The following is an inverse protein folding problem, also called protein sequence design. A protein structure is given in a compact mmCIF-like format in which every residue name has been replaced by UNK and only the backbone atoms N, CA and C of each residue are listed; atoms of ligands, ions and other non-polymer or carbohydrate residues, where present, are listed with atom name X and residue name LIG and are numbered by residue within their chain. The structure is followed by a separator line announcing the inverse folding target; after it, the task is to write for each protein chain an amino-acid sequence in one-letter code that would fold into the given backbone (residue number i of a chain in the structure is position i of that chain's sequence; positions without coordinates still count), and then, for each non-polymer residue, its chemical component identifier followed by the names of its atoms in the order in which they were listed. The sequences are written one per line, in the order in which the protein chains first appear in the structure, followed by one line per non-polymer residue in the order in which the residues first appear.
data_IF_956943028619
#
_entry.id   IF_956943028619
#
_cell.length_a   1.000
_cell.length_b   1.000
_cell.length_c   1.000
_cell.angle_alpha   90.00
_cell.angle_beta   90.00
_cell.angle_gamma   90.00
#
_symmetry.space_group_name_H-M   'P 1'
#
loop_
_entity.id
_entity.type
_entity.pdbx_description
1 polymer ?
#
# COMPACT_ATOMS: atom_id res chain seq x y z
N UNK A 1 -9.71 -2.31 -14.84
CA UNK A 1 -10.06 -1.47 -13.82
C UNK A 1 -8.67 -1.25 -12.91
N UNK A 2 -8.11 -0.36 -13.06
CA UNK A 2 -7.20 0.57 -12.25
C UNK A 2 -7.03 0.14 -10.95
N UNK A 3 -6.15 -0.63 -10.38
CA UNK A 3 -5.77 -1.13 -9.25
C UNK A 3 -5.08 -0.19 -8.13
N UNK A 4 -5.34 0.91 -8.50
CA UNK A 4 -4.63 2.12 -7.78
C UNK A 4 -5.65 1.99 -6.51
N UNK A 5 -5.27 1.14 -5.13
CA UNK A 5 -6.34 1.37 -4.14
C UNK A 5 -6.08 2.58 -4.14
N UNK A 6 -6.98 3.89 -4.42
CA UNK A 6 -7.40 4.82 -3.52
C UNK A 6 -7.60 4.80 -2.14
N UNK A 7 -7.10 6.11 -1.54
CA UNK A 7 -7.19 6.03 -0.35
C UNK A 7 -9.34 6.20 0.03
N UNK A 8 -9.55 5.95 -0.69
CA UNK A 8 -10.89 5.53 -0.40
C UNK A 8 -11.21 4.31 -0.47
N UNK A 9 -10.55 2.98 -1.22
CA UNK A 9 -10.35 1.73 -1.49
C UNK A 9 -10.25 0.94 -0.27
N UNK A 10 -8.84 2.06 0.35
CA UNK A 10 -8.31 2.01 2.04
C UNK A 10 -8.85 1.65 2.67
N UNK A 11 -9.89 2.79 3.09
CA UNK A 11 -10.72 2.85 3.97
C UNK A 11 -12.02 2.39 4.04
N UNK A 12 -12.20 2.33 2.46
CA UNK A 12 -13.47 1.05 2.51
C UNK A 12 -13.04 -0.58 2.47
N UNK A 13 -12.06 -0.78 2.86
CA UNK A 13 -11.22 -2.55 3.43
C UNK A 13 -11.27 -2.22 4.57
N UNK A 14 -10.90 -1.07 5.56
CA UNK A 14 -10.80 -1.18 6.74
C UNK A 14 -12.18 -0.87 7.43
N UNK A 15 -13.16 -0.34 6.57
CA UNK A 15 -14.44 0.06 7.51
C UNK A 15 -14.94 -1.78 7.43
N UNK A 16 -14.93 -2.27 6.33
CA UNK A 16 -15.95 -3.34 6.11
C UNK A 16 -14.88 -4.62 6.84
N UNK A 17 -14.36 -4.39 7.07
CA UNK A 17 -13.31 -5.66 7.59
C UNK A 17 -13.53 -5.19 9.34
N UNK A 18 -13.25 -4.02 9.90
CA UNK A 18 -14.29 -3.78 11.29
C UNK A 18 -15.45 -4.51 11.20
N UNK A 19 -15.98 -3.81 10.78
CA UNK A 19 -17.37 -4.37 10.69
C UNK A 19 -17.85 -5.69 10.54
N UNK A 20 -17.21 -6.72 9.55
CA UNK A 20 -17.66 -7.84 8.91
C UNK A 20 -16.84 -9.01 10.67
N UNK A 21 -15.55 -8.08 11.54
CA UNK A 21 -15.09 -9.54 12.50
C UNK A 21 -15.30 -9.13 13.95
N UNK A 22 -16.04 -7.90 14.10
CA UNK A 22 -16.96 -7.40 15.33
C UNK A 22 -17.99 -8.41 15.57
N UNK A 23 -18.16 -8.61 17.08
CA UNK A 23 -18.97 -9.30 17.62
C UNK A 23 -20.46 -8.82 17.64
N UNK A 24 -20.15 -7.29 16.94
CA UNK A 24 -21.85 -6.57 16.94
C UNK A 24 -21.52 -5.67 15.96
N UNK A 25 -22.04 -6.42 14.63
CA UNK A 25 -21.63 -5.40 13.25
C UNK A 25 -22.54 -4.45 13.36
N UNK A 26 -23.99 -4.67 13.41
CA UNK A 26 -25.06 -3.03 13.54
C UNK A 26 -24.34 -2.19 14.50
N UNK A 27 -23.98 -2.56 15.40
CA UNK A 27 -23.20 -1.36 16.51
C UNK A 27 -22.06 -0.50 15.64
N UNK A 28 -21.31 -1.49 15.39
CA UNK A 28 -20.00 -1.21 14.60
C UNK A 28 -20.20 -0.25 13.52
N UNK A 29 -21.62 -0.77 12.69
CA UNK A 29 -21.60 -0.11 11.74
C UNK A 29 -22.58 1.73 11.78
N UNK A 30 -23.18 1.33 13.27
CA UNK A 30 -23.90 2.85 13.62
C UNK A 30 -22.54 3.95 13.85
N UNK A 31 -22.01 3.15 14.47
CA UNK A 31 -20.52 4.04 14.90
C UNK A 31 -20.01 4.55 13.67
N UNK A 32 -19.41 3.74 12.51
CA UNK A 32 -19.11 4.22 11.45
C UNK A 32 -19.84 5.35 10.45
N UNK A 33 -21.36 5.02 10.39
CA UNK A 33 -22.15 6.23 10.22
C UNK A 33 -22.14 7.54 11.07
N UNK A 34 -21.72 7.12 12.28
CA UNK A 34 -22.06 8.76 12.93
C UNK A 34 -20.73 8.77 13.17
N UNK A 35 -19.62 8.35 12.88
CA UNK A 35 -18.31 9.28 13.01
C UNK A 35 -18.14 10.21 11.29
N UNK A 36 -18.77 9.45 10.44
CA UNK A 36 -19.13 10.01 8.86
C UNK A 36 -20.20 11.46 8.68
N UNK A 37 -20.80 11.23 10.59
CA UNK A 37 -21.85 12.61 10.45
C UNK A 37 -23.33 11.96 9.91
N UNK A 38 -23.21 10.89 9.33
CA UNK A 38 -24.71 10.46 8.25
C UNK A 38 -25.78 10.59 8.55
N UNK A 39 -26.77 11.26 8.75
CA UNK A 39 -28.09 10.58 9.45
C UNK A 39 -28.79 9.91 8.55
N UNK A 40 -29.37 8.93 9.39
CA UNK A 40 -30.29 7.21 9.13
C UNK A 40 -30.63 7.56 7.82
N UNK A 41 -31.41 8.49 7.95
CA UNK A 41 -32.57 8.57 6.80
C UNK A 41 -31.82 9.24 5.14
N UNK A 42 -30.90 10.12 5.88
CA UNK A 42 -29.75 10.78 4.24
C UNK A 42 -29.46 9.00 3.98
N UNK A 43 -28.88 8.51 4.71
CA UNK A 43 -27.82 7.11 4.07
C UNK A 43 -29.50 5.85 3.45
N UNK A 44 -29.90 5.96 4.14
CA UNK A 44 -31.24 5.17 3.83
C UNK A 44 -31.89 6.04 2.64
N UNK A 45 -32.19 6.68 1.98
CA UNK A 45 -32.48 7.53 0.86
C UNK A 45 -31.56 7.28 -0.36
N UNK A 46 -30.22 6.97 -0.34
CA UNK A 46 -28.98 6.79 -1.10
C UNK A 46 -28.76 5.50 -1.31
N UNK A 47 -29.46 4.99 -0.38
CA UNK A 47 -29.18 2.93 -0.60
C UNK A 47 -30.85 2.70 -0.88
N UNK A 48 -31.75 3.90 -1.42
CA UNK A 48 -33.18 3.41 -1.68
C UNK A 48 -33.94 2.13 -1.02
N UNK A 49 -33.87 2.33 0.21
CA UNK A 49 -34.08 1.37 1.09
C UNK A 49 -34.62 2.56 2.82
N UNK A 50 -36.12 1.62 3.01
CA UNK A 50 -36.51 2.43 4.34
C UNK A 50 -35.53 2.59 5.42
N UNK A 51 -35.47 4.19 6.46
CA UNK A 51 -35.09 4.14 7.34
C UNK A 51 -34.60 3.20 8.35
N UNK A 52 -35.81 2.29 8.75
CA UNK A 52 -36.15 1.56 9.36
C UNK A 52 -34.88 0.35 9.81
N UNK A 53 -34.91 -0.11 7.75
CA UNK A 53 -33.98 -0.90 7.79
C UNK A 53 -32.69 -0.86 8.38
N UNK A 54 -32.10 0.42 8.19
CA UNK A 54 -30.51 1.01 8.97
C UNK A 54 -30.73 0.53 10.77
N UNK A 55 -31.73 1.12 10.82
CA UNK A 55 -32.40 1.22 12.51
C UNK A 55 -32.22 -0.54 12.83
N UNK A 56 -33.21 -1.15 12.21
CA UNK A 56 -32.76 -3.09 12.58
C UNK A 56 -31.38 -3.18 12.68
N UNK A 57 -30.88 -3.00 11.82
CA UNK A 57 -29.61 -3.41 11.78
C UNK A 57 -28.22 -2.60 13.40
N UNK A 58 -28.60 -1.08 13.61
CA UNK A 58 -27.74 -0.66 14.52
C UNK A 58 -28.23 -0.89 15.75
N UNK A 59 -29.86 -1.28 16.01
CA UNK A 59 -30.34 -1.83 17.07
C UNK A 59 -30.09 -3.28 17.34
N UNK A 60 -29.20 -3.65 16.41
CA UNK A 60 -29.16 -5.53 17.03
C UNK A 60 -30.27 -6.18 16.40
N UNK A 61 -31.69 -5.79 16.23
CA UNK A 61 -32.71 -6.62 15.76
C UNK A 61 -32.58 -7.25 14.23
N UNK A 62 -31.67 -6.96 13.44
CA UNK A 62 -30.65 -7.90 12.31
C UNK A 62 -29.26 -7.96 12.82
N UNK A 63 -29.11 -9.42 13.69
CA UNK A 63 -27.82 -9.57 14.28
C UNK A 63 -26.66 -9.31 12.90
N UNK A 64 -26.38 -9.95 11.68
CA UNK A 64 -25.55 -10.00 11.11
C UNK A 64 -25.52 -9.19 9.52
N UNK A 65 -25.37 -8.42 8.88
CA UNK A 65 -25.66 -7.71 7.98
C UNK A 65 -24.53 -8.82 6.90
N UNK A 66 -25.13 -8.95 5.78
CA UNK A 66 -24.39 -10.13 4.95
C UNK A 66 -23.48 -8.89 4.23
N UNK A 67 -23.01 -9.75 3.25
CA UNK A 67 -21.65 -9.08 2.80
C UNK A 67 -22.25 -8.07 1.59
N UNK A 68 -22.83 -8.05 0.98
CA UNK A 68 -23.63 -7.03 0.16
C UNK A 68 -24.35 -6.04 0.57
N UNK A 69 -24.57 -5.53 1.74
CA UNK A 69 -24.98 -5.02 2.54
C UNK A 69 -24.44 -4.11 3.43
N UNK A 70 -22.92 -5.10 3.52
CA UNK A 70 -21.69 -4.32 4.45
C UNK A 70 -21.13 -3.09 3.09
N UNK A 71 -20.85 -3.88 1.74
CA UNK A 71 -20.32 -3.31 0.82
C UNK A 71 -21.44 -2.03 0.12
N UNK A 72 -22.58 -2.47 -0.05
CA UNK A 72 -23.03 -0.79 0.13
C UNK A 72 -23.20 0.05 1.11
N UNK A 73 -23.84 -0.07 2.00
CA UNK A 73 -22.99 0.49 3.52
C UNK A 73 -21.90 1.26 3.13
N UNK A 74 -20.89 0.68 3.37
CA UNK A 74 -19.00 1.36 3.39
C UNK A 74 -19.48 2.30 2.09
N UNK A 75 -19.91 1.65 0.47
CA UNK A 75 -19.72 2.77 0.01
C UNK A 75 -20.81 3.78 0.09
N UNK A 76 -22.21 3.92 0.24
CA UNK A 76 -22.88 5.12 0.17
C UNK A 76 -21.84 5.78 1.44
N UNK A 77 -21.34 5.84 2.63
CA UNK A 77 -20.93 6.56 3.16
C UNK A 77 -19.77 7.12 2.63
N UNK A 78 -18.99 6.46 1.94
CA UNK A 78 -17.87 6.99 1.40
C UNK A 78 -18.16 8.07 0.16
N UNK A 79 -19.42 8.04 -0.45
CA UNK A 79 -19.79 8.69 -1.80
C UNK A 79 -20.91 9.82 -1.08
N UNK A 80 -21.51 9.97 0.01
CA UNK A 80 -21.89 10.46 0.99
C UNK A 80 -20.75 11.72 1.22
N UNK A 81 -19.90 11.16 1.97
CA UNK A 81 -19.01 12.34 2.75
C UNK A 81 -18.13 13.21 1.06
N UNK A 82 -17.94 12.71 0.56
CA UNK A 82 -17.13 13.02 -1.08
C UNK A 82 -18.04 14.27 -1.60
N UNK A 83 -19.13 13.85 -1.63
CA UNK A 83 -20.53 14.95 -2.05
C UNK A 83 -20.36 16.11 -0.72
N UNK A 84 -19.93 15.76 0.10
CA UNK A 84 -20.20 16.99 1.33
C UNK A 84 -19.02 17.42 1.19
N UNK A 85 -17.95 17.48 0.63
CA UNK A 85 -16.82 18.16 0.58
C UNK A 85 -15.46 17.32 1.31
N UNK A 86 -15.54 16.12 1.42
CA UNK A 86 -14.45 14.39 1.69
C UNK A 86 -13.89 15.15 2.92
N UNK A 87 -14.68 15.83 4.37
CA UNK A 87 -13.75 15.87 5.30
C UNK A 87 -13.22 14.87 6.21
N UNK A 88 -14.05 13.67 6.49
CA UNK A 88 -13.87 12.59 6.77
C UNK A 88 -13.07 11.78 6.20
N UNK A 89 -13.33 11.43 4.70
CA UNK A 89 -12.42 10.67 4.15
C UNK A 89 -10.59 11.62 4.36
N UNK A 90 -10.54 13.15 3.92
CA UNK A 90 -9.55 13.58 4.33
C UNK A 90 -8.90 13.59 5.61
N UNK A 91 -9.86 13.31 6.87
CA UNK A 91 -9.69 13.25 7.92
C UNK A 91 -9.06 11.88 8.63
N UNK A 92 -9.58 11.04 8.35
CA UNK A 92 -8.95 9.32 8.23
C UNK A 92 -7.72 9.39 7.38
N UNK A 93 -7.79 10.03 6.17
CA UNK A 93 -6.51 9.91 5.14
C UNK A 93 -5.18 10.57 6.31
N UNK A 94 -5.50 11.66 6.89
CA UNK A 94 -4.18 12.37 7.50
C UNK A 94 -3.71 11.04 8.56
N UNK A 95 -5.12 11.14 9.78
CA UNK A 95 -4.97 9.86 10.38
C UNK A 95 -4.11 8.50 10.09
N UNK A 96 -4.50 8.02 9.19
CA UNK A 96 -3.63 7.03 8.41
C UNK A 96 -2.53 7.04 7.78
N UNK A 97 -2.45 8.30 7.44
CA UNK A 97 -1.15 8.54 6.59
C UNK A 97 0.02 9.28 7.92
N UNK A 98 -0.14 9.65 8.71
CA UNK A 98 0.37 9.63 9.95
C UNK A 98 1.34 8.06 10.40
N UNK A 99 0.26 6.96 9.49
CA UNK A 99 0.98 5.58 10.13
C UNK A 99 1.35 5.24 8.57
N UNK A 100 1.54 6.05 7.54
CA UNK A 100 2.48 5.39 5.91
C UNK A 100 3.29 6.70 5.72
N UNK A 101 4.41 6.20 5.96
CA UNK A 101 6.05 6.88 5.74
C UNK A 101 6.25 8.16 4.73
N UNK A 102 5.78 9.22 5.25
CA UNK A 102 5.70 10.59 4.66
C UNK A 102 5.08 10.51 2.88
N UNK A 103 4.63 11.13 2.61
CA UNK A 103 4.63 11.35 1.26
C UNK A 103 5.38 11.92 0.35
N UNK A 104 6.58 12.22 1.03
CA UNK A 104 7.40 12.55 0.28
C UNK A 104 8.56 11.57 0.09
N UNK A 105 8.53 10.59 1.11
CA UNK A 105 9.47 9.41 1.17
C UNK A 105 9.09 7.90 0.13
N UNK A 106 7.85 7.71 0.59
CA UNK A 106 7.00 6.40 -0.64
C UNK A 106 6.47 7.53 -1.75
N UNK A 107 7.18 7.32 -2.74
CA UNK A 107 6.78 7.66 -4.45
C UNK A 107 6.21 7.04 -5.36
N UNK A 108 5.68 5.73 -5.14
CA UNK A 108 4.82 4.73 -5.50
C UNK A 108 4.61 3.67 -4.53
N UNK A 109 3.67 2.81 -4.51
CA UNK A 109 3.53 1.93 -3.93
C UNK A 109 2.48 1.08 -4.42
N UNK A 110 2.71 -0.29 -5.29
CA UNK A 110 0.85 -1.03 -5.15
C UNK A 110 1.78 -2.86 -4.95
N UNK A 111 0.26 -2.93 -4.56
CA UNK A 111 0.62 -4.81 -4.32
C UNK A 111 -0.32 -5.77 -5.66
N UNK A 112 0.62 -6.62 -6.00
CA UNK A 112 0.24 -7.43 -7.71
C UNK A 112 -0.56 -8.44 -7.21
N UNK A 113 -2.05 -8.36 -8.04
CA UNK A 113 -2.33 -9.31 -7.97
C UNK A 113 -2.82 -10.78 -7.77
N UNK A 114 -1.83 -10.95 -9.04
CA UNK A 114 -0.86 -11.68 -9.56
C UNK A 114 0.66 -12.26 -9.21
N UNK A 115 1.27 -13.17 -8.69
CA UNK A 115 2.39 -12.25 -8.38
C UNK A 115 3.87 -12.73 -9.79
N UNK A 116 4.61 -11.32 -9.82
CA UNK A 116 5.31 -11.35 -10.46
C UNK A 116 6.56 -11.75 -10.70
N UNK A 117 7.63 -12.78 -11.18
CA UNK A 117 8.88 -13.10 -11.20
C UNK A 117 9.33 -12.06 -11.17
N UNK A 118 10.62 -11.89 -10.15
CA UNK A 118 11.64 -10.86 -10.24
C UNK A 118 12.54 -10.78 -11.76
N UNK A 119 13.11 -11.54 -11.96
CA UNK A 119 13.42 -11.44 -13.35
C UNK A 119 12.76 -10.84 -14.65
N UNK A 120 11.34 -11.08 -14.34
CA UNK A 120 10.64 -10.79 -14.99
C UNK A 120 10.22 -9.16 -15.27
N UNK A 121 10.15 -8.91 -13.91
CA UNK A 121 9.91 -7.42 -13.46
C UNK A 121 11.06 -6.33 -13.57
N UNK A 122 12.62 -6.99 -12.99
CA UNK A 122 13.70 -6.42 -13.99
C UNK A 122 13.69 -6.39 -15.60
N UNK A 123 13.33 -7.53 -16.38
CA UNK A 123 12.80 -6.78 -17.70
C UNK A 123 12.03 -5.86 -18.29
N UNK A 124 11.24 -5.85 -17.27
CA UNK A 124 10.08 -4.80 -18.00
C UNK A 124 10.59 -3.37 -17.11
N UNK A 125 11.64 -3.50 -16.67
CA UNK A 125 11.81 -1.91 -15.86
C UNK A 125 13.63 -1.68 -16.47
N UNK A 126 13.87 -2.63 -17.28
CA UNK A 126 15.43 -2.59 -17.39
C UNK A 126 16.38 -2.25 -16.46
N UNK A 127 15.61 -3.30 -15.71
CA UNK A 127 17.15 -3.01 -14.73
C UNK A 127 17.99 -4.39 -14.72
N UNK A 128 19.10 -4.38 -14.71
CA UNK A 128 19.92 -5.54 -14.88
C UNK A 128 20.64 -5.61 -13.47
N UNK A 129 20.73 -7.26 -12.94
CA UNK A 129 20.83 -7.52 -12.04
C UNK A 129 22.01 -7.90 -12.30
N UNK A 130 22.65 -6.89 -11.13
CA UNK A 130 24.19 -7.46 -10.50
C UNK A 130 24.52 -8.02 -9.44
N UNK A 131 23.84 -8.47 -8.48
CA UNK A 131 23.87 -9.23 -7.52
C UNK A 131 22.79 -10.59 -7.29
N UNK A 132 23.26 -11.54 -6.38
CA UNK A 132 22.25 -12.73 -6.26
C UNK A 132 21.44 -13.17 -7.62
N UNK A 133 22.48 -13.32 -8.34
CA UNK A 133 21.26 -14.01 -9.77
C UNK A 133 20.35 -14.98 -9.64
N UNK A 134 21.20 -15.90 -8.86
CA UNK A 134 20.55 -17.24 -8.07
C UNK A 134 19.14 -16.94 -7.42
N UNK A 135 18.92 -15.97 -6.72
CA UNK A 135 17.51 -15.79 -6.06
C UNK A 135 16.72 -14.67 -6.93
N UNK A 136 16.86 -14.48 -8.38
CA UNK A 136 16.09 -13.27 -8.97
C UNK A 136 15.07 -14.06 -9.69
N UNK A 137 14.51 -15.45 -9.70
CA UNK A 137 13.54 -16.12 -9.97
C UNK A 137 12.03 -16.15 -9.00
N UNK A 138 12.63 -15.21 -7.73
CA UNK A 138 11.59 -15.35 -6.44
C UNK A 138 10.31 -14.50 -7.31
N UNK A 139 9.27 -15.18 -6.68
CA UNK A 139 7.57 -14.29 -6.88
C UNK A 139 7.50 -12.83 -5.88
N UNK A 140 7.25 -11.80 -6.47
CA UNK A 140 7.48 -10.92 -5.94
C UNK A 140 5.35 -10.37 -6.28
N UNK A 141 5.09 -9.93 -4.99
CA UNK A 141 3.44 -9.70 -4.61
C UNK A 141 3.25 -7.95 -4.74
N UNK A 142 4.70 -6.98 -5.15
CA UNK A 142 4.40 -5.26 -4.73
C UNK A 142 5.84 -4.88 -5.48
N UNK A 143 5.39 -4.10 -5.18
CA UNK A 143 6.85 -3.16 -5.15
C UNK A 143 6.24 -1.30 -4.09
N UNK A 144 7.54 -1.36 -3.81
CA UNK A 144 7.48 0.21 -3.18
C UNK A 144 8.87 1.08 -3.63
N UNK A 145 8.91 2.24 -4.35
CA UNK A 145 9.81 3.40 -4.62
C UNK A 145 9.92 4.16 -3.83
N UNK A 146 10.85 4.26 -3.06
CA UNK A 146 11.68 4.95 -1.95
C UNK A 146 12.48 6.16 -2.38
N UNK A 147 12.52 7.09 -1.93
CA UNK A 147 13.80 7.98 -1.50
C UNK A 147 14.20 7.79 -0.85
N UNK A 148 15.59 7.36 -0.70
CA UNK A 148 16.42 6.61 0.02
C UNK A 148 17.29 8.06 0.93
N UNK A 149 17.36 9.26 0.75
CA UNK A 149 18.18 10.40 1.23
C UNK A 149 17.40 10.77 2.24
N UNK A 150 15.97 10.95 2.30
CA UNK A 150 14.90 10.74 3.23
C UNK A 150 14.48 9.80 3.83
N UNK A 151 14.23 8.61 3.33
CA UNK A 151 14.10 7.41 4.01
C UNK A 151 15.49 7.55 5.17
N UNK A 152 16.93 7.80 4.87
CA UNK A 152 17.68 7.16 5.98
C UNK A 152 17.92 8.33 6.79
N UNK A 153 17.00 9.83 6.84
CA UNK A 153 17.10 10.85 7.32
C UNK A 153 15.90 10.65 8.38
N UNK A 154 14.78 10.10 8.18
CA UNK A 154 13.42 10.22 8.57
C UNK A 154 13.15 9.16 9.26
N UNK A 155 13.22 7.94 8.86
CA UNK A 155 13.04 6.96 9.23
C UNK A 155 13.36 5.91 10.30
N UNK A 156 12.87 5.53 11.59
CA UNK A 156 13.38 4.26 12.61
C UNK A 156 12.77 3.31 11.95
N UNK A 157 13.24 2.12 12.45
CA UNK A 157 12.85 0.84 12.29
C UNK A 157 11.30 0.42 12.02
N UNK A 158 10.91 0.76 13.16
CA UNK A 158 9.22 0.59 12.77
C UNK A 158 8.77 1.45 11.50
N UNK A 159 9.32 2.63 11.25
CA UNK A 159 8.42 3.41 10.12
C UNK A 159 9.16 2.83 8.62
N UNK A 160 10.52 1.69 8.84
CA UNK A 160 10.84 1.44 7.92
C UNK A 160 10.27 0.01 7.63
N UNK A 161 9.29 -0.97 8.84
CA UNK A 161 8.71 -1.84 8.21
C UNK A 161 7.72 -1.91 7.40
N UNK A 162 7.03 -0.34 7.54
CA UNK A 162 5.88 0.15 6.70
C UNK A 162 5.93 0.19 5.01
N UNK A 163 7.37 0.11 4.49
CA UNK A 163 7.80 -0.01 3.47
C UNK A 163 7.20 -1.46 3.18
N UNK A 164 7.31 -2.37 3.58
CA UNK A 164 6.85 -3.54 3.27
C UNK A 164 5.21 -4.02 2.50
N UNK A 165 4.64 -2.74 3.02
CA UNK A 165 3.26 -2.55 2.69
C UNK A 165 2.31 -3.62 3.34
N UNK A 166 1.88 -4.34 2.72
CA UNK A 166 1.38 -5.96 3.06
C UNK A 166 1.93 -7.13 3.13
N UNK A 167 3.30 -7.09 2.58
CA UNK A 167 4.10 -8.50 2.24
C UNK A 167 5.69 -7.97 1.75
N UNK A 168 5.88 -8.42 3.00
CA UNK A 168 7.77 -8.98 2.72
C UNK A 168 8.44 -9.55 1.21
N UNK A 169 7.62 -10.39 0.58
CA UNK A 169 7.86 -10.41 -0.59
C UNK A 169 6.91 -9.61 -1.90
N UNK A 170 8.42 -8.42 -1.68
CA UNK A 170 8.12 -7.54 -2.70
C UNK A 170 9.51 -6.91 -2.79
N UNK A 171 9.36 -5.91 -4.11
CA UNK A 171 10.47 -5.26 -4.41
C UNK A 171 10.77 -4.25 -3.68
N UNK A 172 11.97 -3.72 -3.05
CA UNK A 172 11.98 -2.28 -2.68
C UNK A 172 12.64 -1.60 -3.59
N UNK A 173 12.68 -0.18 -4.14
CA UNK A 173 13.25 0.55 -5.31
C UNK A 173 13.63 1.38 -4.76
N UNK A 174 14.69 2.08 -4.70
CA UNK A 174 15.45 3.21 -4.27
C UNK A 174 15.89 3.93 -5.16
N UNK A 175 15.20 5.43 -5.18
CA UNK A 175 16.07 6.65 -6.11
C UNK A 175 16.91 7.55 -5.20
N UNK A 176 17.26 7.84 -6.00
CA UNK A 176 18.29 9.34 -5.45
C UNK A 176 19.79 8.64 -5.52
N UNK A 177 20.02 7.19 -5.33
CA UNK A 177 20.67 6.04 -5.16
C UNK A 177 22.11 6.51 -5.97
N UNK A 178 23.44 7.15 -4.63
CA UNK A 178 24.72 7.21 -4.91
C UNK A 178 25.69 6.21 -5.65
N UNK A 179 25.80 5.20 -4.51
CA UNK A 179 26.35 3.58 -4.78
C UNK A 179 25.67 2.52 -3.98
N UNK A 180 24.50 2.35 -3.15
CA UNK A 180 23.68 1.34 -3.21
C UNK A 180 23.64 1.05 -1.35
N UNK A 181 25.16 1.72 -1.03
CA UNK A 181 25.53 0.78 0.50
C UNK A 181 24.78 1.76 1.09
N UNK A 182 24.25 2.75 1.61
CA UNK A 182 22.91 3.15 2.29
C UNK A 182 21.94 2.09 2.07
N UNK A 183 20.89 1.78 0.91
CA UNK A 183 20.35 1.31 1.46
C UNK A 183 20.21 -0.27 2.03
N UNK A 184 21.20 -0.48 1.11
CA UNK A 184 21.76 -2.34 1.72
C UNK A 184 22.10 -2.38 3.05
N UNK A 185 23.02 -1.44 3.94
CA UNK A 185 23.04 -1.80 5.53
C UNK A 185 21.50 -1.17 6.27
N UNK A 186 20.63 -0.56 5.35
CA UNK A 186 19.41 0.13 6.74
C UNK A 186 18.74 -1.47 6.12
N UNK A 187 18.70 -1.94 4.71
CA UNK A 187 18.13 -3.48 5.23
C UNK A 187 18.62 -4.45 5.86
N UNK A 188 19.80 -4.48 6.16
CA UNK A 188 20.44 -5.70 6.70
C UNK A 188 20.41 -5.14 8.27
N UNK A 189 20.07 -3.96 8.62
CA UNK A 189 19.13 -3.94 9.86
C UNK A 189 18.22 -4.36 10.32
N UNK A 190 17.03 -4.67 9.15
CA UNK A 190 16.09 -5.12 9.73
C UNK A 190 15.64 -6.14 10.01
N UNK A 191 14.62 -6.83 10.82
CA UNK A 191 14.71 -8.13 10.73
C UNK A 191 13.98 -9.01 9.26
N UNK A 192 12.56 -8.37 8.75
CA UNK A 192 12.63 -8.76 7.54
C UNK A 192 13.16 -8.17 6.48
N UNK A 193 13.38 -9.06 5.28
CA UNK A 193 13.99 -8.91 4.23
C UNK A 193 13.25 -8.88 2.94
N UNK A 194 13.44 -7.86 1.79
CA UNK A 194 12.57 -7.56 0.40
C UNK A 194 13.23 -8.83 -0.36
N UNK A 195 12.19 -9.25 -1.27
CA UNK A 195 12.63 -10.12 -2.44
C UNK A 195 13.52 -10.15 -3.00
N UNK A 196 13.45 -8.90 -3.77
CA UNK A 196 14.25 -7.91 -4.37
C UNK A 196 14.78 -6.75 -4.35
N UNK A 197 15.75 -6.05 -4.31
CA UNK A 197 15.88 -4.71 -3.88
C UNK A 197 16.72 -3.94 -5.67
N UNK A 198 15.63 -3.28 -5.84
CA UNK A 198 16.51 -2.30 -7.41
C UNK A 198 17.41 -0.91 -6.79
N UNK A 199 18.25 -0.18 -7.20
CA UNK A 199 18.80 1.17 -7.50
C UNK A 199 18.44 1.83 -8.36
N UNK A 200 18.01 2.96 -8.03
CA UNK A 200 17.53 3.89 -9.12
C UNK A 200 18.89 5.51 -9.33
N UNK A 201 18.95 5.80 -9.99
CA UNK A 201 19.98 6.65 -9.96
C UNK A 201 21.60 6.66 -10.36
N UNK A 202 22.38 5.32 -9.73
CA UNK A 202 23.39 4.94 -9.81
C UNK A 202 23.80 3.94 -11.21
N UNK A 203 24.81 3.99 -11.80
CA UNK A 203 25.42 3.40 -13.25
C UNK A 203 26.71 2.66 -11.92
N UNK A 204 27.34 2.65 -10.46
CA UNK A 204 28.22 1.98 -10.12
C UNK A 204 27.84 1.60 -8.60
N UNK A 205 27.96 0.26 -8.37
CA UNK A 205 27.51 -0.07 -7.49
C UNK A 205 28.64 -0.45 -6.49
N UNK A 206 28.39 -0.12 -5.40
CA UNK A 206 29.34 -0.06 -3.98
C UNK A 206 29.73 -1.70 -3.69
N UNK A 207 30.94 -2.27 -3.39
CA UNK A 207 31.18 -3.73 -3.38
C UNK A 207 30.39 -4.16 -2.00
N UNK A 208 30.36 -2.94 -0.89
CA UNK A 208 29.44 -3.64 0.46
C UNK A 208 28.13 -3.78 -0.05
N UNK A 209 27.49 -3.29 -1.04
CA UNK A 209 25.94 -3.19 -1.57
C UNK A 209 26.19 -4.72 -1.85
N UNK A 210 27.06 -5.11 -2.75
CA UNK A 210 27.29 -6.54 -3.43
C UNK A 210 26.90 -7.98 -2.70
N UNK A 211 28.39 -7.46 -1.73
CA UNK A 211 28.65 -8.59 -0.03
C UNK A 211 27.02 -8.42 0.46
N UNK A 212 26.84 -7.95 0.91
CA UNK A 212 25.50 -7.37 1.58
C UNK A 212 24.24 -8.52 0.78
N UNK A 213 24.28 -8.00 -0.29
CA UNK A 213 23.43 -8.86 -1.15
C UNK A 213 23.45 -10.19 -1.28
N UNK A 214 24.28 -10.59 -1.56
CA UNK A 214 24.68 -11.88 -1.54
C UNK A 214 24.43 -13.03 0.07
N UNK A 215 25.12 -11.75 0.67
CA UNK A 215 25.08 -12.24 1.99
C UNK A 215 23.57 -12.54 3.00
N UNK A 216 22.39 -11.63 2.45
CA UNK A 216 21.40 -11.61 2.87
C UNK A 216 20.37 -12.46 1.76
N UNK A 217 20.95 -12.79 0.67
CA UNK A 217 20.53 -13.91 -0.30
C UNK A 217 19.20 -12.71 -1.64
N UNK A 218 19.81 -11.66 -0.86
CA UNK A 218 18.51 -10.81 -2.12
C UNK A 218 19.39 -10.43 -3.43
N UNK A 219 18.52 -10.55 -4.38
CA UNK A 219 19.07 -10.21 -5.83
C UNK A 219 19.20 -8.54 -5.37
N UNK A 220 20.41 -8.15 -6.49
CA UNK A 220 20.48 -6.40 -6.25
C UNK A 220 20.11 -6.08 -7.89
N UNK A 221 19.72 -5.35 -8.23
CA UNK A 221 19.94 -4.94 -9.54
C UNK A 221 19.70 -3.92 -9.79
N UNK A 222 19.96 -2.70 -10.75
CA UNK A 222 19.89 -1.54 -11.38
C UNK A 222 19.19 -0.97 -12.31
N UNK A 223 18.26 0.16 -12.23
CA UNK A 223 16.87 0.41 -13.21
C UNK A 223 18.00 1.42 -14.33
N UNK A 224 17.78 1.31 -15.55
CA UNK A 224 18.40 1.81 -16.24
C UNK A 224 17.75 3.18 -17.00
N UNK A 225 16.28 3.16 -16.13
CA UNK A 225 15.45 4.21 -16.95
C UNK A 225 15.81 5.36 -15.72
N UNK A 226 16.22 6.64 -16.82
CA UNK A 226 16.99 7.50 -15.85
C UNK A 226 15.97 9.03 -15.29
N UNK A 227 14.83 9.31 -15.46
CA UNK A 227 14.28 10.22 -14.94
C UNK A 227 12.80 9.43 -14.27
N UNK A 228 13.38 9.62 -12.78
CA UNK A 228 12.11 8.67 -12.27
C UNK A 228 10.87 8.70 -12.20
N UNK A 229 10.40 10.29 -12.91
CA UNK A 229 8.94 9.97 -13.43
C UNK A 229 8.74 9.24 -14.61
N UNK A 230 9.66 8.38 -15.33
CA UNK A 230 9.34 7.77 -16.19
C UNK A 230 9.40 6.31 -15.85
N UNK A 231 10.46 6.07 -14.17
CA UNK A 231 10.21 4.91 -13.52
C UNK A 231 9.03 4.71 -12.96
N UNK A 232 8.15 5.96 -12.67
CA UNK A 232 6.69 5.75 -12.05
C UNK A 232 6.06 5.46 -12.48
N UNK A 233 6.01 5.88 -14.10
CA UNK A 233 5.05 5.53 -15.27
C UNK A 233 5.20 4.00 -15.58
N UNK A 234 6.47 3.55 -15.59
CA UNK A 234 6.86 2.32 -16.16
C UNK A 234 6.05 1.19 -14.77
N UNK A 235 6.75 1.73 -13.32
CA UNK A 235 5.71 0.06 -12.58
C UNK A 235 4.25 0.68 -12.04
N UNK A 236 3.65 1.71 -12.92
CA UNK A 236 2.12 1.78 -12.55
C UNK A 236 1.32 1.48 -13.74
N UNK A 237 2.20 0.93 -15.07
CA UNK A 237 1.82 0.23 -16.16
C UNK A 237 1.93 -1.24 -15.48
N UNK A 238 2.68 -1.75 -14.43
CA UNK A 238 2.44 -2.90 -13.78
C UNK A 238 1.45 -3.30 -12.67
N UNK A 239 0.84 -2.42 -12.45
CA UNK A 239 -0.31 -2.22 -11.85
C UNK A 239 -2.13 -3.15 -11.76
N UNK A 240 -1.83 -2.75 -13.59
CA UNK A 240 -2.76 -3.53 -13.97
C UNK A 240 -2.28 -4.80 -15.00
N UNK A 241 -1.58 -5.92 -14.39
CA UNK A 241 -1.10 -7.15 -14.65
C UNK A 241 -1.79 -8.30 -13.54
#
# INVERSE_FOLDING_TARGET
MSYQSSVRDRLARRIAGEIALSEHPGQTMKIWRERFRIPQIVLADHLSISPSVISDYESGRRKSPGTSTIRRFVRALLTLDEGNGGQVIAGFVRLMDVSLVDLNIVLAMADFPTPLKGKEFCRRLKCDIVAGKKYANRDLFGYTLVDIERAVKELDSAAFLKLFGATTERCLLFTRVTTGRAPMVAIKSQEFKPSLVVLHGTTEVDRLAIELSEQMHIPLAVCRITKAESLVRALRSLDSI
#
